data_IF_975133766621
#
_entry.id   IF_975133766621
#
_cell.length_a   1.000
_cell.length_b   1.000
_cell.length_c   1.000
_cell.angle_alpha   90.00
_cell.angle_beta   90.00
_cell.angle_gamma   90.00
#
_symmetry.space_group_name_H-M   'P 1'
#
loop_
_entity.id
_entity.type
_entity.pdbx_description
1 polymer ?
#
# COMPACT_ATOMS: atom_id res chain seq x y z
N UNK A 1 -21.73 12.12 -9.85
CA UNK A 1 -20.53 11.73 -10.37
C UNK A 1 -20.98 10.65 -11.51
N UNK A 2 -20.77 10.86 -12.46
CA UNK A 2 -21.15 9.85 -13.64
C UNK A 2 -20.87 7.91 -13.36
N UNK A 3 -21.47 7.14 -13.93
CA UNK A 3 -20.62 5.98 -14.09
C UNK A 3 -19.20 5.80 -14.33
N UNK A 4 -18.63 6.17 -14.92
CA UNK A 4 -17.54 6.17 -16.12
C UNK A 4 -16.29 7.14 -14.66
N UNK A 5 -16.86 8.11 -14.43
CA UNK A 5 -15.52 8.42 -13.33
C UNK A 5 -16.09 7.68 -11.90
N UNK A 6 -16.69 6.95 -11.73
CA UNK A 6 -16.59 6.10 -10.63
C UNK A 6 -16.17 4.96 -11.23
N UNK A 7 -16.02 4.56 -12.63
CA UNK A 7 -15.24 2.97 -12.70
C UNK A 7 -13.42 3.61 -12.81
N UNK A 8 -13.69 4.66 -13.40
CA UNK A 8 -11.97 5.53 -13.18
C UNK A 8 -11.30 5.77 -12.00
N UNK A 9 -12.45 5.83 -11.49
CA UNK A 9 -11.79 5.81 -9.90
C UNK A 9 -11.45 4.85 -8.88
N UNK A 10 -12.42 3.42 -9.36
CA UNK A 10 -12.05 1.89 -8.86
C UNK A 10 -10.79 1.48 -9.38
N UNK A 11 -10.53 1.36 -10.55
CA UNK A 11 -9.44 1.12 -11.63
C UNK A 11 -8.37 1.46 -10.90
N UNK A 12 -8.37 3.06 -10.86
CA UNK A 12 -6.93 3.56 -10.02
C UNK A 12 -6.86 3.04 -8.79
N UNK A 13 -7.91 2.62 -7.60
CA UNK A 13 -7.54 2.30 -6.89
C UNK A 13 -6.90 1.06 -6.48
N UNK A 14 -7.59 0.14 -7.47
CA UNK A 14 -7.60 -1.32 -7.40
C UNK A 14 -5.62 -1.84 -7.71
N UNK A 15 -5.42 -0.86 -9.32
CA UNK A 15 -4.66 -0.79 -9.72
C UNK A 15 -4.24 -2.01 -10.21
N UNK A 16 -2.71 -2.49 -10.73
CA UNK A 16 -1.77 -3.83 -11.38
C UNK A 16 -1.96 -5.27 -10.54
N UNK A 17 -2.11 -4.69 -8.93
CA UNK A 17 -1.83 -5.81 -7.88
C UNK A 17 -3.45 -6.35 -7.63
N UNK A 18 -3.65 -7.96 -7.30
CA UNK A 18 -4.75 -8.31 -6.56
C UNK A 18 -4.34 -8.30 -4.61
N UNK A 19 -6.15 -7.42 -4.70
CA UNK A 19 -6.26 -6.85 -3.16
C UNK A 19 -7.57 -7.71 -2.94
N UNK A 20 -7.57 -7.32 -1.53
CA UNK A 20 -8.63 -7.75 -0.64
C UNK A 20 -9.69 -6.94 -1.09
N UNK A 21 -11.14 -7.75 -0.91
CA UNK A 21 -12.49 -6.80 -0.89
C UNK A 21 -12.33 -5.87 0.15
N UNK A 22 -11.95 -5.94 1.35
CA UNK A 22 -11.76 -4.89 2.40
C UNK A 22 -10.89 -3.97 2.31
N UNK A 23 -9.58 -3.79 1.10
CA UNK A 23 -8.97 -3.03 0.85
C UNK A 23 -9.57 -1.74 -0.37
N UNK A 24 -10.23 -2.26 -0.97
CA UNK A 24 -11.47 -1.72 -2.03
C UNK A 24 -11.98 -0.83 -1.08
N UNK A 25 -13.19 -1.52 0.08
CA UNK A 25 -13.84 -0.82 0.68
C UNK A 25 -13.89 -1.56 2.38
N UNK A 26 -13.56 -0.97 3.52
CA UNK A 26 -14.20 -0.90 4.96
C UNK A 26 -16.00 -1.12 4.87
N UNK A 27 -16.48 -1.07 3.99
CA UNK A 27 -17.97 -1.24 3.67
C UNK A 27 -18.45 -1.88 3.07
N UNK A 28 -18.39 -3.36 3.40
CA UNK A 28 -18.55 -4.72 2.69
C UNK A 28 -20.12 -4.31 1.86
N UNK A 29 -21.13 -4.00 1.95
CA UNK A 29 -22.19 -3.23 0.94
C UNK A 29 -21.31 -2.58 -0.35
N UNK A 30 -20.85 -1.64 0.14
CA UNK A 30 -20.10 -0.88 -0.95
C UNK A 30 -18.63 -1.40 -1.57
N UNK A 31 -18.23 -2.26 -1.21
CA UNK A 31 -17.23 -3.62 -1.25
C UNK A 31 -18.11 -4.32 -2.56
N UNK A 32 -19.40 -4.79 -2.48
CA UNK A 32 -19.70 -5.60 -3.04
C UNK A 32 -20.21 -4.66 -4.65
N UNK A 33 -21.00 -3.26 -4.38
CA UNK A 33 -21.29 -2.73 -4.80
C UNK A 33 -20.43 -2.40 -6.17
N UNK A 34 -19.37 -2.11 -5.44
CA UNK A 34 -17.93 -1.81 -6.86
C UNK A 34 -17.68 -3.45 -7.60
N UNK A 35 -17.47 -4.63 -6.62
CA UNK A 35 -17.69 -5.59 -7.47
C UNK A 35 -18.30 -5.80 -8.37
N UNK A 36 -19.78 -5.78 -7.84
CA UNK A 36 -20.95 -5.79 -9.39
C UNK A 36 -20.79 -5.05 -10.25
N UNK A 37 -20.35 -3.54 -9.90
CA UNK A 37 -20.26 -2.47 -11.03
C UNK A 37 -19.08 -2.98 -12.11
N UNK A 38 -17.74 -3.05 -11.74
CA UNK A 38 -16.55 -3.58 -12.32
C UNK A 38 -16.78 -4.63 -12.99
N UNK A 39 -17.77 -5.81 -12.39
CA UNK A 39 -17.75 -6.86 -13.07
C UNK A 39 -18.72 -7.23 -14.56
N UNK A 40 -19.80 -6.18 -14.09
CA UNK A 40 -20.78 -5.87 -15.18
C UNK A 40 -19.98 -5.39 -16.53
N UNK A 41 -19.24 -4.61 -16.44
CA UNK A 41 -18.28 -4.19 -17.63
C UNK A 41 -17.33 -5.34 -17.59
N UNK A 42 -16.79 -6.76 -16.85
CA UNK A 42 -15.61 -7.67 -17.31
C UNK A 42 -14.29 -7.25 -17.15
N UNK A 43 -14.50 -6.06 -16.21
CA UNK A 43 -12.87 -5.13 -15.83
C UNK A 43 -12.11 -5.88 -14.87
N UNK A 44 -12.96 -7.11 -13.60
CA UNK A 44 -12.24 -7.62 -13.03
C UNK A 44 -12.55 -8.93 -12.92
N UNK A 45 -11.93 -9.77 -12.36
CA UNK A 45 -11.44 -11.24 -11.66
C UNK A 45 -11.83 -11.46 -10.36
N UNK A 46 -13.03 -11.85 -9.60
CA UNK A 46 -13.19 -12.06 -8.40
C UNK A 46 -13.12 -13.43 -7.95
N UNK A 47 -11.73 -14.07 -6.94
CA UNK A 47 -11.65 -15.15 -6.59
C UNK A 47 -11.82 -15.59 -5.14
N UNK A 48 -12.44 -16.79 -5.00
CA UNK A 48 -12.88 -16.31 -3.31
C UNK A 48 -11.68 -17.91 -3.00
N UNK A 49 -10.57 -17.95 -2.18
CA UNK A 49 -9.78 -18.23 -1.47
C UNK A 49 -9.64 -18.51 -0.17
N UNK A 50 -10.62 -19.98 0.09
CA UNK A 50 -11.20 -20.05 1.14
C UNK A 50 -11.58 -18.58 2.01
N UNK A 51 -11.39 -18.03 2.98
CA UNK A 51 -11.89 -16.79 4.12
C UNK A 51 -11.68 -15.69 3.08
N UNK A 52 -10.96 -15.30 2.54
CA UNK A 52 -10.20 -14.38 1.48
C UNK A 52 -11.55 -14.29 0.37
N UNK A 53 -11.47 -12.92 -0.22
CA UNK A 53 -11.99 -12.59 -1.13
C UNK A 53 -10.93 -11.68 -1.99
N UNK A 54 -10.54 -12.16 -2.86
CA UNK A 54 -9.63 -11.60 -3.56
C UNK A 54 -10.16 -10.25 -5.23
N UNK A 55 -9.98 -9.63 -5.36
CA UNK A 55 -10.40 -8.86 -6.51
C UNK A 55 -9.24 -8.49 -7.15
N UNK A 56 -8.52 -8.79 -8.52
CA UNK A 56 -7.77 -7.75 -9.43
C UNK A 56 -8.35 -7.63 -10.68
N UNK A 57 -7.61 -6.95 -11.38
CA UNK A 57 -8.49 -6.53 -12.67
C UNK A 57 -8.10 -7.50 -13.99
N UNK A 58 -9.16 -7.25 -14.63
CA UNK A 58 -8.94 -8.47 -15.59
C UNK A 58 -8.16 -7.61 -17.19
N UNK A 59 -7.84 -8.79 -18.07
CA UNK A 59 -7.18 -8.51 -19.17
C UNK A 59 -7.56 -6.93 -19.42
N UNK A 60 -9.04 -6.74 -19.81
CA UNK A 60 -9.78 -5.56 -20.27
C UNK A 60 -9.39 -4.30 -19.07
N UNK A 61 -9.62 -4.47 -17.60
CA UNK A 61 -9.57 -3.84 -17.00
C UNK A 61 -7.87 -2.91 -16.90
N UNK A 62 -6.89 -4.03 -16.94
CA UNK A 62 -5.65 -3.68 -16.80
C UNK A 62 -5.21 -2.56 -18.52
N UNK A 63 -5.63 -2.69 -19.44
CA UNK A 63 -5.83 -2.09 -20.08
C UNK A 63 -6.63 -0.56 -20.03
N UNK A 64 -7.71 -0.66 -19.61
CA UNK A 64 -8.15 0.51 -19.02
C UNK A 64 -7.38 1.19 -18.01
N UNK A 65 -6.87 0.51 -17.43
CA UNK A 65 -6.00 1.17 -16.45
C UNK A 65 -4.60 1.86 -17.26
N UNK A 66 -4.11 1.39 -17.89
CA UNK A 66 -2.86 1.66 -18.86
C UNK A 66 -3.28 2.95 -19.15
N UNK A 67 -4.66 2.73 -19.79
CA UNK A 67 -4.86 4.25 -20.54
C UNK A 67 -5.38 5.34 -19.46
N UNK A 68 -5.90 4.98 -18.17
CA UNK A 68 -5.67 6.14 -17.63
C UNK A 68 -4.30 6.96 -16.85
N UNK A 69 -3.32 5.91 -16.69
CA UNK A 69 -1.83 6.02 -16.46
C UNK A 69 -1.59 6.89 -17.54
N UNK A 70 -1.24 6.33 -18.74
CA UNK A 70 -0.73 7.56 -19.85
C UNK A 70 -1.90 9.11 -19.81
N UNK A 71 -3.19 8.97 -19.63
CA UNK A 71 -3.80 9.98 -19.79
C UNK A 71 -3.05 10.66 -18.57
N UNK A 72 -3.03 10.57 -17.48
CA UNK A 72 -2.31 10.84 -16.32
C UNK A 72 -1.02 11.69 -16.60
N UNK A 73 -0.35 11.07 -17.18
CA UNK A 73 1.22 11.50 -17.53
C UNK A 73 0.94 12.54 -18.52
N UNK A 74 -0.05 12.35 -19.34
CA UNK A 74 0.06 13.40 -20.88
C UNK A 74 -0.79 15.24 -20.22
N UNK A 75 -1.51 14.37 -18.66
CA UNK A 75 -2.06 15.79 -18.33
C UNK A 75 -1.23 16.63 -16.74
N UNK A 76 -0.19 15.39 -16.01
CA UNK A 76 0.02 16.15 -15.13
C UNK A 76 1.57 16.35 -15.10
N UNK A 77 2.35 15.22 -16.34
CA UNK A 77 3.61 15.51 -16.38
C UNK A 77 4.40 14.06 -15.46
N UNK A 78 3.41 13.37 -14.68
CA UNK A 78 4.21 12.98 -13.43
C UNK A 78 4.83 11.42 -14.49
N UNK A 79 5.95 10.80 -14.17
CA UNK A 79 6.25 9.83 -14.15
C UNK A 79 5.97 8.93 -13.34
N UNK A 80 5.39 8.03 -13.33
CA UNK A 80 4.18 7.11 -12.24
C UNK A 80 5.23 6.19 -11.29
N UNK A 81 5.58 6.01 -10.61
CA UNK A 81 6.12 4.52 -9.71
C UNK A 81 5.15 4.27 -9.73
N UNK A 82 5.29 3.07 -9.73
CA UNK A 82 4.13 1.89 -9.06
C UNK A 82 3.96 1.72 -7.90
N UNK A 83 2.57 1.69 -7.95
CA UNK A 83 2.51 2.26 -5.95
C UNK A 83 2.77 0.83 -5.84
N UNK A 84 3.72 1.47 -4.47
CA UNK A 84 4.27 0.13 -3.92
C UNK A 84 3.10 -0.37 -2.69
N UNK A 85 2.69 -1.56 -2.82
CA UNK A 85 1.58 -2.03 -1.64
C UNK A 85 1.98 -1.41 -0.57
N UNK A 86 0.50 -1.27 -0.11
CA UNK A 86 0.75 -0.41 1.43
C UNK A 86 0.52 -2.01 2.65
N UNK A 87 1.44 -2.81 2.54
CA UNK A 87 1.89 -4.10 3.00
C UNK A 87 3.16 -4.23 3.16
N UNK A 88 4.29 -2.88 3.38
CA UNK A 88 5.47 -3.41 4.33
C UNK A 88 5.66 -2.27 4.75
N UNK A 89 5.20 -1.66 5.81
CA UNK A 89 5.87 -0.73 6.59
C UNK A 89 6.90 -1.13 7.50
N UNK A 90 7.49 -2.33 7.35
CA UNK A 90 8.47 -2.99 8.29
C UNK A 90 9.67 -2.16 7.17
N UNK A 91 10.44 -1.67 8.30
CA UNK A 91 11.43 -1.17 7.70
C UNK A 91 12.60 -2.02 7.49
N UNK A 92 12.62 -2.05 6.10
CA UNK A 92 13.95 -3.30 5.40
C UNK A 92 15.06 -2.11 6.08
N UNK A 93 16.05 -2.75 6.85
CA UNK A 93 17.30 -2.08 7.15
C UNK A 93 18.06 -2.71 6.33
N UNK A 94 18.26 -1.76 5.29
CA UNK A 94 19.25 -1.78 4.07
C UNK A 94 20.32 -1.43 4.81
N UNK A 95 21.56 -2.16 4.97
CA UNK A 95 22.54 -2.35 5.53
C UNK A 95 23.78 -1.41 4.66
N UNK A 96 24.72 -0.43 5.16
CA UNK A 96 26.15 -0.28 4.51
C UNK A 96 25.73 1.32 3.81
N UNK A 97 26.64 1.69 3.68
CA UNK A 97 27.46 3.30 5.15
C UNK A 97 27.71 4.59 4.66
N UNK A 98 26.97 5.46 5.01
CA UNK A 98 27.23 7.38 4.76
C UNK A 98 27.99 7.42 6.20
N UNK A 99 29.02 6.75 6.21
CA UNK A 99 30.35 7.64 7.47
C UNK A 99 29.69 9.26 7.60
N UNK A 100 29.72 9.53 8.75
CA UNK A 100 29.37 10.51 9.35
C UNK A 100 29.07 10.88 10.50
N UNK A 101 29.54 9.70 11.10
CA UNK A 101 29.27 10.33 12.58
C UNK A 101 30.66 10.55 13.35
N UNK A 102 30.51 11.49 13.68
CA UNK A 102 31.33 12.15 14.44
C UNK A 102 31.42 11.02 15.65
N UNK A 103 32.70 10.89 16.40
CA UNK A 103 32.92 9.78 17.42
C UNK A 103 32.36 10.96 18.85
N UNK A 104 31.56 11.46 19.29
CA UNK A 104 30.76 11.44 20.32
C UNK A 104 29.85 11.01 21.21
N UNK A 105 30.47 9.85 22.00
CA UNK A 105 29.96 9.28 22.83
C UNK A 105 29.19 9.27 23.51
N UNK A 106 28.52 10.75 23.51
CA UNK A 106 27.59 11.08 24.52
C UNK A 106 26.23 11.40 23.85
N UNK A 107 24.94 10.92 24.70
CA UNK A 107 23.92 11.06 24.14
C UNK A 107 23.65 12.56 24.42
N UNK A 108 22.92 12.90 22.99
CA UNK A 108 22.18 14.65 22.71
C UNK A 108 21.87 15.25 23.71
N UNK A 109 21.68 16.22 24.82
CA UNK A 109 21.57 16.65 25.64
C UNK A 109 19.84 16.63 25.72
N UNK A 110 18.90 16.54 24.89
CA UNK A 110 17.78 16.48 24.71
C UNK A 110 17.35 14.55 25.07
N UNK A 111 18.02 14.37 24.76
CA UNK A 111 17.90 12.76 24.83
C UNK A 111 18.25 12.12 26.47
N UNK A 112 18.75 12.26 27.21
CA UNK A 112 19.93 12.10 28.39
C UNK A 112 18.82 11.61 29.17
N UNK A 113 17.43 12.32 29.60
CA UNK A 113 16.60 12.09 30.91
C UNK A 113 15.26 11.95 30.14
N UNK A 114 15.29 10.69 29.10
CA UNK A 114 14.40 10.27 28.38
C UNK A 114 13.93 8.95 28.73
N UNK A 115 12.66 8.88 30.02
CA UNK A 115 11.99 7.50 30.64
C UNK A 115 12.08 6.60 29.68
N UNK A 116 11.99 6.79 28.62
CA UNK A 116 11.52 6.21 27.24
C UNK A 116 12.78 5.21 27.14
N UNK A 117 14.14 5.64 26.95
CA UNK A 117 15.28 4.96 26.43
C UNK A 117 15.47 3.71 27.38
N UNK A 118 14.82 3.89 28.57
CA UNK A 118 15.11 2.74 29.78
C UNK A 118 13.80 1.92 29.46
N UNK A 119 12.83 2.11 29.49
CA UNK A 119 12.14 0.67 28.90
C UNK A 119 12.08 0.51 27.45
N UNK A 120 13.11 1.10 26.59
CA UNK A 120 13.04 0.43 25.34
C UNK A 120 14.32 -0.67 25.36
N UNK A 121 15.08 0.00 26.51
CA UNK A 121 16.18 -0.85 26.48
C UNK A 121 16.15 -2.61 27.65
N UNK A 122 15.02 -2.53 28.47
CA UNK A 122 14.56 -3.28 29.16
C UNK A 122 13.77 -4.21 28.49
N UNK A 123 13.04 -3.54 27.12
CA UNK A 123 12.04 -4.93 26.06
C UNK A 123 13.15 -5.42 25.15
N UNK A 124 14.23 -4.99 24.76
CA UNK A 124 15.24 -5.67 23.79
C UNK A 124 16.17 -6.61 23.88
N UNK A 125 16.05 -6.74 25.61
CA UNK A 125 17.12 -7.82 26.21
C UNK A 125 16.19 -9.08 26.50
N UNK A 126 14.82 -9.15 25.87
CA UNK A 126 14.00 -10.12 26.30
C UNK A 126 14.00 -11.17 25.31
N UNK A 127 14.06 -10.96 23.87
CA UNK A 127 14.45 -11.36 22.63
C UNK A 127 15.60 -12.55 22.59
N UNK A 128 16.04 -13.56 23.48
CA UNK A 128 16.84 -14.32 23.35
C UNK A 128 15.70 -15.42 23.06
N UNK A 129 15.95 -15.97 21.85
CA UNK A 129 15.21 -17.71 21.85
C UNK A 129 15.48 -18.37 21.94
N UNK A 130 14.31 -19.41 22.58
CA UNK A 130 14.57 -20.65 22.98
C UNK A 130 13.35 -21.34 21.66
#
# INVERSE_FOLDING_TARGET
MDEFTRIVGWLTRIGESEVLLSEISRNNRKAREVVDLLGKYGLINYQKKGRFQLVSLSHKGLEAYRHILAARRVIYGEAITPREPLASKLPERSSEPEMGIETSSELPSYLRDNPWLEVLASRSRGRVFG
#
